data_IF_792217584153
#
_entry.id   IF_792217584153
#
_cell.length_a   1.000
_cell.length_b   1.000
_cell.length_c   1.000
_cell.angle_alpha   90.00
_cell.angle_beta   90.00
_cell.angle_gamma   90.00
#
_symmetry.space_group_name_H-M   'P 1'
#
loop_
_entity.id
_entity.type
_entity.pdbx_description
1 polymer ?
#
# COMPACT_ATOMS: atom_id res chain seq x y z
N UNK A 1 -11.75 14.14 -5.49
CA UNK A 1 -11.98 12.90 -5.22
C UNK A 1 -13.24 12.80 -3.77
N UNK A 2 -13.94 12.68 -4.31
CA UNK A 2 -15.27 12.55 -3.02
C UNK A 2 -14.64 11.97 -1.57
N UNK A 3 -15.01 12.15 -0.50
CA UNK A 3 -15.09 11.37 0.85
C UNK A 3 -15.56 9.82 1.05
N UNK A 4 -15.66 9.57 0.48
CA UNK A 4 -16.26 7.82 0.49
C UNK A 4 -14.95 7.11 1.17
N UNK A 5 -13.71 7.94 1.14
CA UNK A 5 -12.57 7.05 1.92
C UNK A 5 -13.00 6.59 3.85
N UNK A 6 -13.63 6.83 4.40
CA UNK A 6 -13.91 6.28 5.82
C UNK A 6 -15.25 6.95 6.19
N UNK A 7 -15.98 6.04 7.52
CA UNK A 7 -17.06 6.07 8.41
C UNK A 7 -16.70 5.95 9.37
N UNK A 8 -17.79 6.31 10.43
CA UNK A 8 -17.84 6.51 11.37
C UNK A 8 -17.71 4.77 11.90
N UNK A 9 -16.92 4.26 12.78
CA UNK A 9 -16.70 2.80 13.16
C UNK A 9 -15.57 2.46 12.64
N UNK A 10 -15.04 2.91 11.25
CA UNK A 10 -13.94 2.32 10.59
C UNK A 10 -12.32 2.18 11.64
N UNK A 11 -11.85 1.27 11.24
CA UNK A 11 -10.31 1.43 12.08
C UNK A 11 -9.05 1.73 10.67
N UNK A 12 -8.58 2.23 11.73
CA UNK A 12 -7.64 2.97 10.79
C UNK A 12 -6.06 2.81 11.81
N UNK A 13 -5.12 3.16 10.77
CA UNK A 13 -3.51 3.22 11.15
C UNK A 13 -2.68 4.44 10.63
N UNK A 14 -1.57 5.01 11.60
CA UNK A 14 -1.42 5.72 11.03
C UNK A 14 0.29 5.13 10.47
N UNK A 15 0.42 5.61 9.34
CA UNK A 15 1.68 6.30 8.47
C UNK A 15 2.30 7.06 8.39
N UNK A 16 3.99 7.02 8.81
CA UNK A 16 4.69 8.31 8.11
C UNK A 16 4.55 8.41 6.71
N UNK A 17 4.47 9.52 6.35
CA UNK A 17 4.14 9.40 4.50
C UNK A 17 5.61 9.73 3.94
N UNK A 18 6.59 9.87 4.27
CA UNK A 18 7.97 9.92 3.77
C UNK A 18 8.49 8.49 3.76
N UNK A 19 8.18 7.80 4.65
CA UNK A 19 9.12 6.54 4.78
C UNK A 19 7.99 5.55 4.87
N UNK A 20 6.91 5.63 4.80
CA UNK A 20 5.73 4.75 4.94
C UNK A 20 5.79 3.71 6.67
N UNK A 21 6.93 4.23 7.17
CA UNK A 21 6.65 3.41 8.67
C UNK A 21 5.60 3.32 9.56
N UNK A 22 5.14 2.54 10.20
CA UNK A 22 3.75 2.56 11.36
C UNK A 22 4.00 3.58 11.50
N UNK A 23 3.30 4.39 12.29
CA UNK A 23 3.46 4.76 13.65
C UNK A 23 2.26 4.19 14.76
N UNK A 24 2.65 4.48 15.84
CA UNK A 24 2.44 3.51 17.17
C UNK A 24 0.68 4.15 17.11
N UNK A 25 -0.20 2.55 17.03
CA UNK A 25 -1.40 2.89 17.62
C UNK A 25 -3.19 3.36 16.76
N UNK A 26 -3.20 1.48 16.13
CA UNK A 26 -4.32 1.75 15.97
C UNK A 26 -5.93 2.36 16.24
N UNK A 27 -6.61 3.28 15.36
CA UNK A 27 -7.58 3.93 16.30
C UNK A 27 -8.98 3.69 15.14
N UNK A 28 -9.71 4.07 15.92
CA UNK A 28 -11.05 3.95 15.09
C UNK A 28 -11.80 5.68 14.99
N UNK A 29 -12.48 5.62 13.68
CA UNK A 29 -13.18 7.09 13.02
C UNK A 29 -14.51 7.05 14.32
N UNK A 30 -14.26 8.08 15.08
CA UNK A 30 -16.16 8.14 15.76
C UNK A 30 -16.84 9.44 15.19
N UNK A 31 -16.04 9.69 14.20
CA UNK A 31 -16.83 11.08 13.94
C UNK A 31 -16.14 11.73 12.13
N UNK A 32 -16.70 12.40 11.29
CA UNK A 32 -15.97 12.97 10.33
C UNK A 32 -16.94 14.00 9.78
N UNK A 33 -16.54 15.22 9.66
CA UNK A 33 -17.48 16.32 9.71
C UNK A 33 -16.28 17.01 8.39
N UNK A 34 -16.77 17.79 7.61
CA UNK A 34 -16.62 19.15 6.72
C UNK A 34 -15.85 20.02 7.44
N UNK A 35 -14.63 20.50 6.98
CA UNK A 35 -14.11 21.91 7.54
C UNK A 35 -14.52 23.33 6.53
N UNK A 36 -15.03 23.80 7.34
CA UNK A 36 -15.47 25.50 6.57
C UNK A 36 -14.67 26.45 6.14
N UNK A 37 -13.38 25.82 6.17
CA UNK A 37 -12.15 26.09 5.78
C UNK A 37 -11.95 26.50 4.56
N UNK A 38 -11.62 27.12 3.49
CA UNK A 38 -11.27 26.88 2.02
C UNK A 38 -9.62 26.35 2.18
N UNK A 39 -9.23 25.53 1.71
CA UNK A 39 -7.30 25.16 1.19
C UNK A 39 -7.26 25.65 0.17
N UNK A 40 -6.17 26.29 0.30
CA UNK A 40 -5.17 26.97 -1.21
C UNK A 40 -5.54 26.44 -2.23
N UNK A 41 -5.50 25.59 -2.17
CA UNK A 41 -5.46 24.64 -3.26
C UNK A 41 -6.77 24.62 -4.19
N UNK A 42 -8.07 24.66 -3.69
CA UNK A 42 -9.31 24.35 -3.96
C UNK A 42 -9.79 22.58 -3.02
N UNK A 43 -8.94 21.91 -2.19
CA UNK A 43 -9.09 20.44 -2.06
C UNK A 43 -10.12 20.96 -0.70
N UNK A 44 -10.90 19.96 -0.61
CA UNK A 44 -12.10 19.83 0.66
C UNK A 44 -10.97 19.64 1.86
N UNK A 45 -10.94 20.44 3.04
CA UNK A 45 -10.53 19.84 4.50
C UNK A 45 -11.37 19.18 5.03
N UNK A 46 -11.20 17.99 5.81
CA UNK A 46 -12.30 17.24 6.93
C UNK A 46 -11.69 17.34 8.03
N UNK A 47 -12.28 17.27 9.07
CA UNK A 47 -12.07 16.81 10.31
C UNK A 47 -12.05 15.75 10.99
N UNK A 48 -11.61 14.43 10.86
CA UNK A 48 -12.14 14.02 11.51
C UNK A 48 -11.43 13.14 13.28
N UNK A 49 -12.25 13.00 13.84
CA UNK A 49 -12.69 12.58 15.46
C UNK A 49 -12.33 11.02 15.66
N UNK A 50 -11.39 10.80 16.49
CA UNK A 50 -11.30 9.38 16.87
C UNK A 50 -11.47 8.83 17.78
N UNK A 51 -11.83 7.77 18.34
CA UNK A 51 -12.40 6.96 19.99
C UNK A 51 -11.72 7.41 20.80
N UNK A 52 -10.12 7.40 20.47
CA UNK A 52 -9.02 7.06 21.48
C UNK A 52 -8.24 8.76 20.85
N UNK A 53 -7.31 8.86 21.80
CA UNK A 53 -6.65 10.15 21.98
C UNK A 53 -5.45 10.04 20.85
N UNK A 54 -4.67 10.87 20.33
CA UNK A 54 -3.85 10.70 18.77
C UNK A 54 -2.81 10.86 20.08
N UNK A 55 -1.75 9.86 19.64
CA UNK A 55 -0.46 9.33 19.96
C UNK A 55 0.15 11.07 20.36
N UNK A 56 0.78 11.45 21.12
CA UNK A 56 1.35 12.72 21.41
C UNK A 56 2.53 12.90 20.24
N UNK A 57 3.56 11.80 19.67
CA UNK A 57 4.08 12.26 18.67
C UNK A 57 3.82 12.45 17.13
N UNK A 58 2.12 12.01 17.08
CA UNK A 58 0.74 12.42 16.12
C UNK A 58 0.92 13.95 16.44
N UNK A 59 0.73 14.11 17.34
CA UNK A 59 -0.42 16.01 17.44
C UNK A 59 0.88 16.84 16.84
N UNK A 60 2.39 16.79 16.89
CA UNK A 60 3.08 17.23 16.54
C UNK A 60 3.89 17.51 14.79
N UNK A 61 3.10 16.32 14.23
CA UNK A 61 3.75 15.76 13.36
C UNK A 61 2.80 16.00 11.81
N UNK A 62 3.07 16.56 11.04
CA UNK A 62 2.15 16.91 9.40
C UNK A 62 2.72 15.86 8.61
N UNK A 63 3.44 14.81 8.76
CA UNK A 63 3.76 14.32 8.12
C UNK A 63 3.74 12.92 7.76
N UNK A 64 2.24 12.43 8.51
CA UNK A 64 1.68 11.19 8.39
C UNK A 64 0.63 11.37 7.12
N UNK A 65 -0.02 9.61 6.81
CA UNK A 65 -0.96 9.58 6.26
C UNK A 65 -2.10 8.37 7.13
N UNK A 66 -3.18 8.38 6.81
CA UNK A 66 -4.03 7.28 7.77
C UNK A 66 -4.18 6.59 6.35
N UNK A 67 -4.14 5.33 6.90
CA UNK A 67 -4.95 3.43 5.89
C UNK A 67 -5.96 3.41 7.21
N UNK A 68 -6.92 3.31 6.12
CA UNK A 68 -8.37 2.55 6.44
C UNK A 68 -7.83 1.17 6.50
N UNK A 69 -7.84 -0.05 7.13
CA UNK A 69 -8.02 -1.09 8.01
C UNK A 69 -9.36 -1.91 7.45
N UNK A 70 -10.38 -0.93 7.78
CA UNK A 70 -12.03 -1.97 7.16
C UNK A 70 -11.82 -2.22 5.93
N UNK A 71 -11.84 -1.22 4.88
CA UNK A 71 -11.76 -1.39 3.82
C UNK A 71 -10.63 -1.96 2.86
N UNK A 72 -9.70 -2.43 3.44
CA UNK A 72 -8.23 -2.63 2.84
C UNK A 72 -8.37 -4.29 3.18
N UNK A 73 -8.48 -5.17 1.95
CA UNK A 73 -8.95 -6.65 1.73
C UNK A 73 -7.35 -6.96 1.90
N UNK A 74 -8.08 -8.45 2.63
CA UNK A 74 -6.71 -10.13 2.46
C UNK A 74 -7.31 -10.21 1.18
N UNK A 75 -6.29 -10.93 0.54
CA UNK A 75 -5.97 -11.05 -1.02
C UNK A 75 -5.65 -12.73 -1.35
N UNK A 76 -6.60 -13.48 -1.94
CA UNK A 76 -5.96 -14.62 -2.54
C UNK A 76 -5.79 -14.84 -4.10
N UNK A 77 -5.14 -14.21 -4.68
CA UNK A 77 -4.59 -14.20 -6.06
C UNK A 77 -4.29 -16.39 -6.94
N UNK A 78 -5.75 -16.25 -6.80
CA UNK A 78 -4.58 -17.64 -7.52
C UNK A 78 -5.48 -18.22 -8.70
N UNK A 79 -4.56 -19.31 -9.88
CA UNK A 79 -5.45 -19.86 -10.64
C UNK A 79 -5.26 -19.33 -12.03
N UNK A 80 -5.10 -17.86 -11.99
CA UNK A 80 -5.16 -17.18 -13.21
C UNK A 80 -4.05 -17.51 -14.19
N UNK A 81 -4.78 -16.57 -15.58
CA UNK A 81 -3.67 -16.30 -16.71
C UNK A 81 -3.93 -14.45 -16.95
N UNK A 82 -2.47 -14.35 -16.70
CA UNK A 82 -2.09 -13.03 -16.82
C UNK A 82 -1.27 -12.90 -18.15
N UNK A 83 -1.87 -12.11 -19.19
CA UNK A 83 -0.73 -12.37 -20.32
C UNK A 83 -1.06 -10.85 -21.39
N UNK A 84 -0.12 -10.99 -22.28
CA UNK A 84 -0.18 -9.28 -22.95
C UNK A 84 -0.21 -8.38 -22.45
N UNK A 85 -0.04 -8.12 -21.03
CA UNK A 85 0.59 -6.66 -20.71
C UNK A 85 1.11 -5.67 -20.38
N UNK A 86 1.10 -4.54 -21.22
CA UNK A 86 2.14 -3.42 -21.48
C UNK A 86 2.37 -3.22 -20.37
N UNK A 87 2.22 -2.84 -19.27
CA UNK A 87 2.64 -2.46 -17.84
C UNK A 87 3.02 -3.92 -17.27
N UNK A 88 2.63 -3.79 -16.00
CA UNK A 88 2.97 -4.63 -14.98
C UNK A 88 1.80 -5.99 -15.23
N UNK A 89 2.38 -7.12 -14.48
CA UNK A 89 1.10 -7.92 -14.61
C UNK A 89 0.19 -8.02 -13.71
N UNK A 90 0.26 -7.87 -12.33
CA UNK A 90 -0.53 -7.32 -10.74
C UNK A 90 0.29 -6.21 -10.29
N UNK A 91 -0.40 -5.42 -9.11
CA UNK A 91 0.15 -4.55 -8.19
C UNK A 91 -1.30 -5.14 -6.94
N UNK A 92 -0.20 -5.17 -5.64
CA UNK A 92 -0.99 -5.49 -4.46
C UNK A 92 0.01 -4.55 -3.49
N UNK A 93 -0.99 -3.86 -3.04
CA UNK A 93 -0.29 -2.88 -1.73
C UNK A 93 -1.40 -2.73 -0.45
N UNK A 94 -2.14 -4.32 -0.24
CA UNK A 94 -2.87 -4.20 1.26
C UNK A 94 -1.70 -4.61 2.23
N UNK A 95 -1.97 -4.23 3.70
CA UNK A 95 -1.03 -4.32 4.61
C UNK A 95 -1.46 -5.61 5.23
N UNK A 96 -3.00 -6.06 4.87
CA UNK A 96 -3.54 -7.34 5.24
C UNK A 96 -2.74 -8.58 4.35
N UNK A 97 -3.09 -9.40 4.60
CA UNK A 97 -2.58 -11.03 4.50
C UNK A 97 -2.66 -10.85 2.81
N UNK A 98 -1.55 -11.21 2.18
CA UNK A 98 -1.45 -11.42 0.50
C UNK A 98 -1.31 -13.04 0.09
N UNK A 99 -1.90 -13.79 -1.01
CA UNK A 99 -1.35 -14.89 -1.32
C UNK A 99 -1.78 -14.99 -2.82
N UNK A 100 -0.38 -15.08 -3.34
CA UNK A 100 -0.23 -15.14 -5.05
C UNK A 100 0.30 -16.37 -5.21
N UNK A 101 -0.37 -17.30 -5.82
CA UNK A 101 0.08 -18.83 -6.25
C UNK A 101 -0.64 -19.22 -7.62
N UNK A 102 -0.23 -20.33 -8.00
CA UNK A 102 -0.32 -21.03 -9.31
C UNK A 102 -0.99 -19.90 -10.49
N UNK A 103 -0.49 -19.24 -10.99
CA UNK A 103 -0.92 -18.00 -11.42
C UNK A 103 0.40 -17.94 -13.03
N UNK A 104 -0.74 -17.97 -14.23
CA UNK A 104 0.54 -17.60 -15.63
C UNK A 104 0.73 -16.29 -15.61
N UNK A 105 1.86 -15.90 -15.61
CA UNK A 105 2.31 -14.66 -16.02
C UNK A 105 3.27 -14.54 -17.97
N UNK A 106 2.24 -14.44 -18.52
CA UNK A 106 2.74 -14.37 -19.68
C UNK A 106 2.82 -13.36 -20.43
N UNK A 107 4.21 -12.49 -21.30
CA UNK A 107 3.90 -11.56 -21.89
C UNK A 107 3.77 -10.03 -21.19
N UNK A 108 4.27 -10.10 -19.86
CA UNK A 108 4.38 -8.93 -19.43
C UNK A 108 5.40 -7.98 -19.60
N UNK A 109 5.18 -6.77 -19.97
CA UNK A 109 6.01 -6.29 -20.55
C UNK A 109 6.90 -5.47 -19.37
N UNK A 110 6.33 -4.94 -18.40
CA UNK A 110 6.86 -4.55 -17.12
C UNK A 110 6.99 -6.01 -15.82
N UNK A 111 7.40 -5.46 -14.50
CA UNK A 111 7.31 -6.95 -13.65
C UNK A 111 5.92 -7.32 -13.86
N UNK A 112 6.18 -8.48 -13.64
CA UNK A 112 4.86 -9.76 -13.33
C UNK A 112 4.18 -9.06 -12.24
N UNK A 113 4.79 -9.47 -10.83
CA UNK A 113 4.36 -9.40 -9.98
C UNK A 113 5.09 -7.81 -8.92
N UNK A 114 4.39 -6.56 -8.47
CA UNK A 114 4.64 -5.47 -8.12
C UNK A 114 3.89 -5.32 -6.20
N UNK A 115 4.57 -5.60 -5.41
CA UNK A 115 4.83 -5.18 -4.49
C UNK A 115 5.03 -3.32 -3.57
N UNK A 116 3.53 -2.80 -4.33
CA UNK A 116 4.24 -1.46 -3.62
C UNK A 116 3.26 -0.59 -2.78
N UNK A 117 3.51 0.36 -2.44
CA UNK A 117 2.62 1.19 -0.85
C UNK A 117 2.90 2.40 -1.76
N UNK A 118 2.20 3.65 -1.72
CA UNK A 118 2.46 5.01 -1.44
C UNK A 118 1.38 5.92 -1.55
N UNK A 119 2.06 6.76 -0.43
CA UNK A 119 1.86 8.11 0.66
C UNK A 119 1.98 9.21 0.32
N UNK A 120 2.07 9.95 -1.25
CA UNK A 120 2.90 10.48 -1.75
C UNK A 120 2.09 11.09 -3.18
N UNK A 121 1.64 9.89 -3.70
CA UNK A 121 1.04 10.66 -5.68
C UNK A 121 -0.25 9.98 -5.66
N UNK A 122 -0.90 8.37 -5.71
CA UNK A 122 -1.52 7.99 -5.81
C UNK A 122 -2.53 7.34 -4.47
N UNK A 123 -2.09 7.27 -3.28
CA UNK A 123 -2.36 7.48 -2.26
C UNK A 123 -2.69 5.97 -1.78
N UNK A 124 -2.47 4.88 -2.54
CA UNK A 124 -2.63 3.70 -2.23
C UNK A 124 -1.84 3.55 -0.99
N UNK A 125 -2.72 2.23 -0.34
CA UNK A 125 -2.31 1.61 0.99
C UNK A 125 -0.75 1.37 1.39
N UNK A 126 -0.91 1.41 2.45
CA UNK A 126 0.62 1.33 2.87
C UNK A 126 1.59 -0.31 2.70
N UNK A 127 2.71 -0.46 3.43
CA UNK A 127 3.63 -1.59 3.06
C UNK A 127 2.44 -2.99 3.54
N UNK A 128 3.25 -3.59 2.36
CA UNK A 128 2.58 -5.07 2.76
C UNK A 128 3.42 -5.64 3.96
N UNK A 129 2.86 -5.81 4.57
CA UNK A 129 2.97 -6.81 5.79
C UNK A 129 3.02 -8.01 5.83
N UNK A 130 2.30 -9.10 5.01
CA UNK A 130 2.22 -10.76 4.97
C UNK A 130 1.94 -10.94 3.65
N UNK A 131 2.86 -11.88 2.60
CA UNK A 131 2.75 -11.67 1.68
C UNK A 131 3.31 -13.61 0.99
N UNK A 132 2.51 -14.06 0.46
CA UNK A 132 3.27 -15.20 0.04
C UNK A 132 3.18 -15.65 -0.95
N UNK A 133 4.21 -16.12 -1.74
CA UNK A 133 4.25 -15.80 -3.59
C UNK A 133 4.96 -17.52 -3.57
N UNK A 134 4.21 -18.03 -4.46
CA UNK A 134 4.41 -19.49 -4.86
C UNK A 134 3.79 -20.46 -5.74
N UNK A 135 4.76 -20.99 -6.49
CA UNK A 135 3.77 -21.88 -7.15
C UNK A 135 3.33 -21.27 -8.86
N UNK A 136 3.96 -19.88 -8.62
CA UNK A 136 3.81 -18.83 -10.00
C UNK A 136 4.57 -19.47 -11.48
N UNK A 137 4.20 -19.36 -12.61
CA UNK A 137 4.80 -19.32 -13.71
C UNK A 137 4.72 -17.84 -14.68
N UNK A 138 6.05 -17.78 -14.84
CA UNK A 138 6.43 -16.65 -15.66
C UNK A 138 7.33 -16.50 -16.93
N UNK A 139 6.75 -16.77 -18.36
CA UNK A 139 6.75 -16.72 -19.30
C UNK A 139 7.19 -15.24 -20.01
N UNK A 140 8.42 -15.10 -20.47
CA UNK A 140 8.53 -13.59 -21.12
C UNK A 140 8.22 -12.73 -20.34
N UNK A 141 8.43 -12.82 -19.11
CA UNK A 141 8.14 -11.24 -18.34
C UNK A 141 9.36 -10.55 -18.10
N UNK A 142 8.46 -9.11 -17.41
CA UNK A 142 9.62 -8.13 -18.37
C UNK A 142 10.68 -8.29 -19.32
N UNK A 143 9.89 -8.00 -20.38
CA UNK A 143 10.37 -7.72 -21.33
C UNK A 143 11.22 -6.63 -22.21
N UNK A 144 10.50 -5.31 -21.19
CA UNK A 144 10.74 -3.63 -21.12
C UNK A 144 11.08 -3.43 -19.89
N UNK A 145 11.83 -2.73 -19.67
CA UNK A 145 11.51 -1.97 -18.05
C UNK A 145 10.79 -0.60 -18.54
N UNK A 146 9.75 -1.03 -17.86
CA UNK A 146 8.61 -0.10 -17.58
C UNK A 146 8.65 0.83 -16.58
N UNK A 147 8.70 1.85 -16.49
CA UNK A 147 8.66 2.62 -15.17
C UNK A 147 9.46 2.62 -14.67
N UNK A 148 9.22 2.23 -12.80
CA UNK A 148 10.45 1.91 -11.98
C UNK A 148 10.61 1.13 -11.61
N UNK A 149 10.03 -0.63 -12.48
CA UNK A 149 10.19 -1.34 -12.31
C UNK A 149 11.53 -2.56 -13.01
N UNK A 150 12.41 -3.17 -12.50
CA UNK A 150 13.75 -3.34 -12.97
C UNK A 150 13.76 -4.97 -12.39
N UNK A 151 12.78 -5.59 -11.88
CA UNK A 151 12.89 -7.35 -11.74
C UNK A 151 11.10 -7.74 -11.96
N UNK A 152 11.30 -9.21 -12.20
CA UNK A 152 10.15 -9.92 -12.51
C UNK A 152 8.83 -10.17 -11.59
N UNK A 153 9.49 -10.26 -9.98
CA UNK A 153 8.73 -9.60 -8.92
C UNK A 153 9.84 -8.50 -8.53
N UNK A 154 8.44 -7.48 -7.97
CA UNK A 154 9.33 -6.33 -7.70
C UNK A 154 8.80 -5.86 -6.37
N UNK A 155 9.46 -5.74 -5.27
CA UNK A 155 9.34 -5.17 -3.94
C UNK A 155 9.56 -3.09 -4.04
N UNK A 156 8.80 -2.53 -4.45
CA UNK A 156 9.25 -1.32 -4.84
C UNK A 156 8.21 -0.10 -4.02
N UNK A 157 8.70 0.61 -3.07
CA UNK A 157 7.88 1.42 -2.04
C UNK A 157 7.90 2.54 -3.25
N UNK A 158 7.04 3.58 -3.54
CA UNK A 158 6.97 4.90 -3.73
C UNK A 158 6.64 6.07 -2.91
N UNK A 159 8.15 6.27 -2.07
CA UNK A 159 8.59 7.12 -0.86
C UNK A 159 9.78 7.64 -1.31
N UNK A 160 9.65 9.25 -0.72
CA UNK A 160 10.19 10.49 -1.50
C UNK A 160 11.92 9.93 -0.90
N UNK A 161 12.43 9.43 0.47
CA UNK A 161 13.29 8.91 0.86
C UNK A 161 13.45 7.34 0.90
N UNK A 162 14.05 7.04 -0.26
CA UNK A 162 14.48 6.05 -0.79
C UNK A 162 16.09 5.25 0.18
N UNK A 163 16.95 6.24 0.42
CA UNK A 163 18.27 5.97 0.99
C UNK A 163 18.64 5.93 2.18
N UNK A 164 17.36 6.57 3.03
CA UNK A 164 16.98 6.35 4.63
C UNK A 164 15.82 5.40 5.07
N UNK A 165 15.13 4.60 3.71
CA UNK A 165 14.67 3.73 4.28
C UNK A 165 14.30 2.79 5.56
N UNK A 166 13.29 2.43 6.25
CA UNK A 166 13.75 1.88 7.46
C UNK A 166 13.75 0.02 6.96
N UNK A 167 14.74 -0.42 7.90
CA UNK A 167 14.65 -2.41 7.71
C UNK A 167 13.29 -2.84 7.79
N UNK A 168 13.30 -3.38 7.11
CA UNK A 168 12.22 -3.84 6.94
C UNK A 168 10.54 -3.44 6.61
N UNK A 169 10.44 -2.20 6.03
CA UNK A 169 10.18 -1.67 5.12
C UNK A 169 8.58 -2.53 4.36
N UNK A 170 8.54 -2.57 4.10
CA UNK A 170 7.85 -4.21 3.49
C UNK A 170 7.52 -5.40 4.18
N UNK A 171 6.81 -5.56 5.19
CA UNK A 171 7.01 -6.85 6.44
C UNK A 171 6.63 -7.02 7.45
N UNK A 172 7.62 -5.58 7.77
CA UNK A 172 7.99 -5.28 8.86
C UNK A 172 8.76 -6.06 9.99
N UNK A 173 9.20 -7.40 9.64
CA UNK A 173 9.86 -8.24 10.09
C UNK A 173 10.41 -9.33 9.43
N UNK A 174 11.24 -9.69 9.44
CA UNK A 174 11.62 -11.48 8.57
C UNK A 174 11.00 -12.39 8.43
N UNK A 175 11.21 -12.48 7.19
CA UNK A 175 9.81 -14.04 6.87
C UNK A 175 8.78 -13.44 6.40
N UNK A 176 8.00 -12.06 6.61
CA UNK A 176 7.03 -11.93 5.97
C UNK A 176 6.36 -11.95 5.05
N UNK A 177 7.48 -11.42 4.03
CA UNK A 177 7.26 -11.83 2.61
C UNK A 177 8.49 -12.97 2.35
N UNK A 178 7.60 -13.66 1.86
CA UNK A 178 8.12 -15.14 1.37
C UNK A 178 7.51 -15.26 -0.13
N UNK A 179 8.88 -15.76 -0.62
CA UNK A 179 8.77 -16.25 -2.50
C UNK A 179 9.61 -17.23 -2.46
N UNK A 180 8.71 -18.40 -2.93
CA UNK A 180 9.28 -19.81 -3.23
C UNK A 180 8.20 -20.44 -4.32
N UNK A 181 9.28 -21.67 -4.80
CA UNK A 181 8.38 -22.25 -5.97
C UNK A 181 7.35 -22.82 -5.55
#
# INVERSE_FOLDING_TARGET
WGFDWGFPGDSVQFIRSKTMELLDGKNCIERITASDKPTADGAREFIIRFTQPLPGTLAEQTDFGIENLTWTPEVYFAGNTIRNNRARGSLFSTPKKTIVENNLFDHTSGTAILLCGDCNGWYETGACREVIIRHNRFINALTNMFQFTNAVISIYPEIPDLEHQVKYFHGGKPGAIQITD
#
